data_IF_281625592806
#
_entry.id   IF_281625592806
#
_cell.length_a   1.000
_cell.length_b   1.000
_cell.length_c   1.000
_cell.angle_alpha   90.00
_cell.angle_beta   90.00
_cell.angle_gamma   90.00
#
_symmetry.space_group_name_H-M   'P 1'
#
loop_
_entity.id
_entity.type
_entity.pdbx_description
1 polymer ?
#
# COMPACT_ATOMS: atom_id res chain seq x y z
N UNK A 1 7.54 -18.20 -6.49
CA UNK A 1 6.72 -18.53 -5.48
C UNK A 1 6.41 -16.92 -4.31
N UNK A 2 6.80 -16.07 -4.77
CA UNK A 2 6.04 -14.59 -4.18
C UNK A 2 4.56 -13.89 -4.75
N UNK A 3 4.75 -15.06 -5.70
CA UNK A 3 3.00 -14.40 -6.50
C UNK A 3 1.76 -15.21 -5.71
N UNK A 4 2.03 -16.48 -5.19
CA UNK A 4 1.01 -16.40 -4.28
C UNK A 4 0.18 -16.21 -3.39
N UNK A 5 1.40 -15.79 -2.68
CA UNK A 5 0.41 -14.69 -1.85
C UNK A 5 -0.56 -13.28 -2.16
N UNK A 6 -0.39 -12.88 -2.41
CA UNK A 6 -0.71 -11.34 -3.25
C UNK A 6 -2.53 -11.94 -4.34
N UNK A 7 -2.18 -13.06 -5.00
CA UNK A 7 -2.79 -13.58 -5.56
C UNK A 7 -4.68 -13.61 -5.22
N UNK A 8 -4.54 -13.16 -3.85
CA UNK A 8 -6.65 -12.79 -3.61
C UNK A 8 -6.32 -11.56 -3.28
N UNK A 9 -5.75 -10.55 -3.13
CA UNK A 9 -5.41 -8.81 -3.79
C UNK A 9 -5.14 -8.43 -5.05
N UNK A 10 -4.08 -9.24 -5.87
CA UNK A 10 -3.41 -8.47 -6.98
C UNK A 10 -3.82 -9.49 -8.19
N UNK A 11 -5.02 -9.44 -8.60
CA UNK A 11 -5.15 -10.24 -10.17
C UNK A 11 -3.70 -9.69 -10.63
N UNK A 12 -2.69 -8.76 -11.24
CA UNK A 12 -1.53 -8.57 -11.99
C UNK A 12 -0.67 -7.65 -10.99
N UNK A 13 0.32 -8.55 -10.65
CA UNK A 13 1.54 -8.35 -10.23
C UNK A 13 2.52 -7.54 -10.93
N UNK A 14 2.94 -6.80 -10.65
CA UNK A 14 4.12 -5.33 -11.20
C UNK A 14 5.24 -5.57 -10.25
N UNK A 15 6.76 -5.23 -10.92
CA UNK A 15 7.49 -5.40 -9.87
C UNK A 15 8.22 -3.84 -10.40
N UNK A 16 8.03 -2.96 -10.03
CA UNK A 16 8.29 -1.52 -10.22
C UNK A 16 9.53 -0.99 -9.69
N UNK A 17 10.54 -2.04 -9.70
CA UNK A 17 12.16 -1.91 -9.84
C UNK A 17 12.75 -2.16 -10.68
N UNK A 18 11.80 -3.13 -11.48
CA UNK A 18 12.00 -3.58 -13.10
C UNK A 18 11.57 -3.30 -14.29
N UNK A 19 10.19 -2.60 -14.03
CA UNK A 19 9.28 -2.44 -15.10
C UNK A 19 8.69 -1.21 -14.80
N UNK A 20 8.50 0.30 -15.55
CA UNK A 20 7.68 1.00 -15.61
C UNK A 20 6.19 0.37 -15.78
N UNK A 21 6.00 0.82 -14.34
CA UNK A 21 4.30 0.51 -13.97
C UNK A 21 3.36 1.41 -14.38
N UNK A 22 4.01 1.77 -14.67
CA UNK A 22 2.38 3.30 -15.18
C UNK A 22 2.09 3.24 -17.11
N UNK A 23 3.12 2.45 -17.78
CA UNK A 23 3.13 2.30 -18.99
C UNK A 23 2.43 1.33 -19.08
N UNK A 24 2.80 0.05 -18.13
CA UNK A 24 1.82 -1.13 -18.32
C UNK A 24 0.24 -0.71 -17.90
N UNK A 25 0.43 0.09 -17.07
CA UNK A 25 -1.17 0.21 -16.42
C UNK A 25 -1.92 1.04 -17.67
N UNK A 26 -0.97 1.67 -18.60
CA UNK A 26 -2.35 2.52 -19.69
C UNK A 26 -1.72 1.50 -21.12
N UNK A 27 -0.82 0.56 -20.97
CA UNK A 27 -1.36 -0.73 -22.17
C UNK A 27 -2.57 -1.20 -21.39
N UNK A 28 -2.15 -2.16 -20.33
CA UNK A 28 -3.79 -2.94 -19.95
C UNK A 28 -5.25 -2.54 -19.74
N UNK A 29 -5.23 -0.64 -19.62
CA UNK A 29 -6.33 0.37 -20.17
C UNK A 29 -6.51 0.67 -20.91
N UNK A 30 -6.06 0.36 -22.32
CA UNK A 30 -5.67 0.98 -23.50
C UNK A 30 -6.08 2.74 -23.44
N UNK A 31 -5.07 2.92 -22.60
CA UNK A 31 -4.88 4.31 -22.47
C UNK A 31 -5.56 4.93 -20.97
N UNK A 32 -6.65 4.59 -20.94
CA UNK A 32 -7.88 4.98 -20.21
C UNK A 32 -7.21 5.82 -18.42
N UNK A 33 -6.26 4.64 -18.01
CA UNK A 33 -5.94 4.53 -16.95
C UNK A 33 -7.08 3.95 -15.80
N UNK A 34 -6.23 3.98 -14.48
CA UNK A 34 -7.20 3.35 -13.28
C UNK A 34 -7.96 4.66 -12.99
N UNK A 35 -9.60 4.53 -12.27
CA UNK A 35 -10.16 5.56 -11.07
C UNK A 35 -9.67 5.55 -9.78
N UNK A 36 -8.92 4.98 -9.12
CA UNK A 36 -8.17 4.92 -7.76
C UNK A 36 -6.38 4.14 -8.02
N UNK A 37 -5.75 5.16 -7.18
CA UNK A 37 -4.52 4.32 -7.20
C UNK A 37 -4.50 4.74 -5.08
N UNK A 38 -3.60 3.58 -4.68
CA UNK A 38 -3.38 3.39 -3.51
C UNK A 38 -1.76 3.41 -3.43
N UNK A 39 -1.54 4.20 -3.19
CA UNK A 39 0.43 4.39 -2.55
C UNK A 39 0.21 4.30 -1.34
N UNK A 40 1.51 2.89 -0.95
CA UNK A 40 2.14 3.45 0.19
C UNK A 40 3.26 3.52 0.03
N UNK A 41 4.34 3.49 -1.17
CA UNK A 41 5.62 3.85 -0.91
C UNK A 41 6.19 5.05 -0.88
N UNK A 42 5.23 6.28 -1.48
CA UNK A 42 5.78 7.30 -1.57
C UNK A 42 6.74 7.90 -2.64
N UNK A 43 7.84 8.69 -1.97
CA UNK A 43 8.50 9.39 -3.11
C UNK A 43 8.74 8.84 -4.19
N UNK A 44 9.04 7.85 -4.63
CA UNK A 44 9.86 6.79 -5.38
C UNK A 44 8.23 6.26 -6.49
N UNK A 45 7.57 6.75 -6.28
CA UNK A 45 5.96 6.16 -7.31
C UNK A 45 4.97 7.32 -7.21
N UNK A 46 5.08 8.13 -6.50
CA UNK A 46 4.55 9.23 -6.81
C UNK A 46 3.60 9.99 -7.71
N UNK A 47 4.78 9.76 -8.77
CA UNK A 47 4.34 10.40 -10.16
C UNK A 47 3.93 9.32 -11.03
N UNK A 48 3.96 8.05 -11.06
CA UNK A 48 3.95 6.87 -11.83
C UNK A 48 2.90 6.66 -11.07
N UNK A 49 1.95 6.76 -9.70
CA UNK A 49 1.08 6.45 -9.48
C UNK A 49 0.16 7.78 -10.00
N UNK A 50 0.94 8.94 -10.25
CA UNK A 50 -0.70 9.83 -10.76
C UNK A 50 -0.24 9.92 -12.52
N UNK A 51 0.18 9.21 -12.87
CA UNK A 51 0.03 9.08 -14.45
C UNK A 51 -0.37 7.91 -14.89
N UNK A 52 -1.11 6.69 -14.04
CA UNK A 52 -2.02 5.48 -13.91
C UNK A 52 -3.33 6.04 -13.95
N UNK A 53 -3.43 6.94 -13.15
CA UNK A 53 -4.79 7.64 -13.01
C UNK A 53 -5.91 7.97 -14.66
N UNK A 54 -6.82 7.88 -14.48
CA UNK A 54 -7.90 8.27 -15.28
C UNK A 54 -7.87 9.98 -15.15
N UNK A 55 -8.62 10.54 -16.19
CA UNK A 55 -9.38 11.73 -15.61
C UNK A 55 -10.43 11.75 -14.40
N UNK A 56 -10.47 12.37 -13.54
CA UNK A 56 -11.22 12.53 -12.48
C UNK A 56 -10.63 11.18 -11.19
N UNK A 57 -9.34 11.07 -11.47
CA UNK A 57 -9.22 9.70 -10.86
C UNK A 57 -8.42 10.20 -9.79
N UNK A 58 -8.61 9.26 -8.50
CA UNK A 58 -8.37 9.88 -6.96
C UNK A 58 -6.70 9.21 -6.85
N UNK A 59 -5.57 9.66 -6.53
CA UNK A 59 -4.60 9.37 -5.35
C UNK A 59 -4.78 8.81 -3.68
N UNK A 60 -4.42 7.91 -3.53
CA UNK A 60 -4.71 7.81 -1.93
C UNK A 60 -3.49 7.60 -1.44
N UNK A 61 -2.90 8.53 -1.25
CA UNK A 61 -1.43 8.42 -0.84
C UNK A 61 -1.23 8.41 0.80
N UNK A 62 -1.34 6.56 1.17
CA UNK A 62 -1.27 6.24 2.63
C UNK A 62 -0.14 5.95 3.30
N UNK A 63 0.72 5.96 2.64
CA UNK A 63 2.29 5.50 3.23
C UNK A 63 3.62 6.20 2.48
N UNK A 64 4.88 6.23 3.08
CA UNK A 64 6.07 6.72 2.83
C UNK A 64 6.99 5.70 3.01
N UNK A 65 7.18 4.87 2.59
CA UNK A 65 8.13 3.07 2.91
C UNK A 65 9.64 3.84 1.93
N UNK A 66 9.43 4.93 1.16
CA UNK A 66 10.62 5.55 0.24
C UNK A 66 10.71 6.54 0.71
N UNK A 67 10.48 6.94 1.90
CA UNK A 67 10.41 8.65 1.97
C UNK A 67 9.33 9.54 1.82
N UNK A 68 9.15 10.90 2.42
CA UNK A 68 8.20 11.88 2.36
C UNK A 68 8.24 12.08 0.85
N UNK A 69 6.80 12.42 0.54
CA UNK A 69 6.66 13.14 -0.64
C UNK A 69 7.19 14.37 -1.05
N UNK A 70 8.04 14.98 -2.07
CA UNK A 70 8.73 16.43 -2.19
C UNK A 70 7.34 17.15 -2.24
N UNK A 71 7.41 18.21 -2.32
CA UNK A 71 6.32 19.52 -2.64
C UNK A 71 5.44 19.24 -3.70
N UNK A 72 3.86 19.08 -3.98
CA UNK A 72 3.71 18.52 -5.10
C UNK A 72 3.14 20.06 -5.52
N UNK A 73 3.17 20.46 -6.85
CA UNK A 73 3.16 21.27 -7.47
C UNK A 73 1.39 21.04 -7.74
N UNK A 74 0.19 21.42 -7.50
CA UNK A 74 -1.35 20.91 -7.91
C UNK A 74 -1.63 21.36 -9.46
N UNK A 75 -1.05 22.14 -9.78
CA UNK A 75 -1.52 22.89 -11.30
C UNK A 75 -0.58 21.93 -12.48
N UNK A 76 0.41 21.43 -12.00
CA UNK A 76 1.33 20.67 -12.55
C UNK A 76 0.57 19.11 -12.60
N UNK A 77 0.42 18.81 -11.21
CA UNK A 77 0.57 17.34 -10.82
C UNK A 77 -1.46 16.99 -11.08
N UNK A 78 -1.89 17.32 -10.38
CA UNK A 78 -3.49 17.28 -10.20
C UNK A 78 -4.26 18.15 -11.49
N UNK A 79 -3.80 19.45 -11.90
CA UNK A 79 -4.76 19.88 -12.66
C UNK A 79 -5.30 19.51 -14.45
N UNK A 80 -4.31 18.76 -14.69
CA UNK A 80 -4.64 18.14 -16.36
C UNK A 80 -5.45 17.51 -16.55
N UNK A 81 -5.82 16.18 -15.42
CA UNK A 81 -6.91 15.27 -15.41
C UNK A 81 -7.53 15.39 -14.31
N UNK A 82 -7.66 16.64 -13.51
CA UNK A 82 -8.89 17.30 -12.29
C UNK A 82 -8.70 15.98 -12.10
N UNK A 83 -7.47 15.56 -11.14
CA UNK A 83 -7.38 14.96 -10.08
C UNK A 83 -7.83 15.04 -8.45
N UNK A 84 -8.32 14.05 -8.28
CA UNK A 84 -8.29 14.10 -6.10
C UNK A 84 -7.11 13.56 -6.15
N UNK A 85 -6.54 14.24 -4.66
CA UNK A 85 -5.70 13.87 -3.88
C UNK A 85 -5.66 13.94 -2.14
N UNK A 86 -6.11 12.41 -1.42
CA UNK A 86 -5.82 12.69 -0.13
C UNK A 86 -4.77 11.40 0.68
N UNK A 87 -4.34 12.12 1.83
CA UNK A 87 -3.69 11.53 2.70
C UNK A 87 -4.41 11.08 4.08
N UNK A 88 -4.83 9.89 3.74
CA UNK A 88 -5.61 9.11 4.64
C UNK A 88 -4.53 8.99 5.74
N UNK A 89 -5.39 8.69 7.39
CA UNK A 89 -4.25 7.90 8.41
C UNK A 89 -5.78 7.13 8.64
N UNK A 90 -4.94 5.99 9.11
CA UNK A 90 -6.46 4.76 10.24
C UNK A 90 -6.52 5.65 11.42
N UNK A 91 -5.66 6.57 11.72
CA UNK A 91 -6.18 7.42 13.06
C UNK A 91 -7.34 8.11 12.91
N UNK A 92 -7.72 8.94 11.88
CA UNK A 92 -8.60 9.55 11.11
C UNK A 92 -10.05 8.67 10.81
N UNK A 93 -10.00 7.70 10.58
CA UNK A 93 -11.12 5.98 10.57
C UNK A 93 -11.43 5.85 12.43
N UNK A 94 -10.27 5.94 12.94
CA UNK A 94 -10.81 5.30 14.21
C UNK A 94 -10.39 6.63 15.40
N UNK A 95 -10.79 7.53 15.26
CA UNK A 95 -10.48 8.96 16.30
C UNK A 95 -11.53 8.62 17.27
N UNK A 96 -12.35 7.98 17.72
CA UNK A 96 -13.30 7.40 18.59
C UNK A 96 -12.76 6.18 18.82
N UNK A 97 -13.50 5.89 20.16
CA UNK A 97 -13.39 4.48 20.93
C UNK A 97 -14.25 3.30 20.07
N UNK A 98 -15.83 4.24 19.45
CA UNK A 98 -16.76 3.13 18.86
C UNK A 98 -16.46 2.95 17.71
N UNK A 99 -15.91 3.71 16.95
CA UNK A 99 -15.33 3.97 15.56
C UNK A 99 -14.27 2.55 15.68
N UNK A 100 -13.20 3.14 16.22
CA UNK A 100 -12.08 1.52 16.82
C UNK A 100 -12.50 0.56 17.41
N UNK A 101 -13.75 0.15 18.36
CA UNK A 101 -14.48 -1.05 18.10
C UNK A 101 -14.98 -1.70 17.51
N UNK A 102 -15.67 -0.90 16.55
CA UNK A 102 -16.38 -1.63 15.14
C UNK A 102 -15.66 -1.85 14.06
N UNK A 103 -14.35 -0.99 14.16
CA UNK A 103 -13.34 -1.43 13.05
C UNK A 103 -12.66 -3.18 13.56
N UNK A 104 -12.11 -2.98 14.48
CA UNK A 104 -11.17 -3.87 15.21
C UNK A 104 -12.36 -5.20 15.40
N UNK A 105 -13.87 -5.26 15.39
CA UNK A 105 -15.02 -6.57 15.48
C UNK A 105 -15.17 -6.94 14.24
N UNK A 106 -15.22 -6.16 13.21
CA UNK A 106 -14.80 -6.35 11.59
C UNK A 106 -14.03 -7.26 11.20
N UNK A 107 -12.42 -6.79 11.62
CA UNK A 107 -11.33 -7.45 11.56
C UNK A 107 -11.79 -8.91 11.42
N UNK A 108 -12.28 -8.84 13.48
CA UNK A 108 -11.85 -10.10 13.88
C UNK A 108 -12.97 -11.50 13.48
N UNK A 109 -13.75 -10.58 13.44
CA UNK A 109 -14.70 -11.61 12.01
C UNK A 109 -14.42 -12.18 11.27
N UNK A 110 -13.61 -11.13 9.96
CA UNK A 110 -13.26 -11.57 8.81
C UNK A 110 -12.15 -12.79 8.91
N UNK A 111 -11.58 -12.47 10.13
CA UNK A 111 -10.15 -13.48 10.96
C UNK A 111 -10.50 -14.89 10.89
N UNK A 112 -11.95 -14.81 11.80
CA UNK A 112 -12.65 -15.95 12.36
C UNK A 112 -13.24 -16.91 11.27
N UNK A 113 -14.28 -16.13 10.11
CA UNK A 113 -15.16 -16.71 9.33
C UNK A 113 -14.50 -17.01 7.72
N UNK A 114 -12.51 -16.88 8.44
CA UNK A 114 -11.39 -17.32 7.27
C UNK A 114 -11.52 -16.46 5.81
N UNK A 115 -11.70 -14.95 5.87
CA UNK A 115 -12.01 -14.11 4.80
C UNK A 115 -10.65 -13.32 4.14
N UNK A 116 -9.56 -13.99 5.00
CA UNK A 116 -7.82 -13.75 5.08
C UNK A 116 -7.54 -14.82 6.17
N UNK A 117 -6.23 -15.07 5.15
CA UNK A 117 -5.20 -16.14 6.39
C UNK A 117 -4.34 -15.30 7.03
N UNK A 118 -4.20 -15.32 7.96
CA UNK A 118 -2.71 -14.82 8.56
C UNK A 118 -2.10 -15.98 8.63
N UNK A 119 -0.72 -15.80 8.22
CA UNK A 119 0.30 -16.61 8.45
C UNK A 119 1.42 -15.61 8.69
N UNK A 120 2.13 -16.12 9.88
CA UNK A 120 2.96 -15.57 10.82
C UNK A 120 4.36 -16.03 10.19
N UNK A 121 5.18 -14.97 8.90
CA UNK A 121 6.11 -15.56 8.42
C UNK A 121 7.57 -15.89 8.97
N UNK A 122 7.87 -15.15 10.45
CA UNK A 122 8.90 -15.39 10.72
C UNK A 122 8.81 -14.58 12.45
N UNK A 123 9.15 -15.51 13.12
CA UNK A 123 8.99 -15.29 14.67
C UNK A 123 10.06 -14.64 15.35
N UNK A 124 10.55 -13.80 16.42
CA UNK A 124 12.17 -13.45 16.81
C UNK A 124 11.40 -13.77 18.29
N UNK A 125 12.99 -13.71 19.05
CA UNK A 125 13.15 -13.41 20.62
C UNK A 125 12.79 -11.61 20.83
N UNK A 126 12.34 -11.57 21.86
CA UNK A 126 12.87 -9.91 22.22
C UNK A 126 14.60 -9.78 22.02
N UNK A 127 15.57 -10.19 22.31
CA UNK A 127 17.15 -10.62 22.05
C UNK A 127 17.12 -10.25 20.81
N UNK A 128 16.30 -10.73 19.98
CA UNK A 128 16.68 -10.48 17.94
C UNK A 128 16.04 -9.12 17.69
N UNK A 129 15.72 -8.05 18.77
CA UNK A 129 15.10 -7.45 17.92
C UNK A 129 15.91 -6.15 16.63
N UNK A 130 16.94 -6.17 17.21
CA UNK A 130 18.34 -5.57 16.20
C UNK A 130 18.24 -6.44 15.08
N UNK A 131 18.22 -7.82 14.92
CA UNK A 131 18.09 -8.30 13.78
C UNK A 131 16.73 -8.44 12.78
N UNK A 132 15.54 -8.28 13.91
CA UNK A 132 14.26 -8.30 13.38
C UNK A 132 14.49 -7.31 12.33
N UNK A 133 14.61 -6.08 12.91
CA UNK A 133 14.59 -4.54 12.49
C UNK A 133 15.55 -4.69 11.37
N UNK A 134 16.95 -5.26 11.15
CA UNK A 134 17.88 -5.48 10.03
C UNK A 134 17.32 -6.37 8.68
N UNK A 135 16.31 -7.32 9.33
CA UNK A 135 15.74 -8.10 8.16
C UNK A 135 14.60 -7.52 7.41
N UNK A 136 14.11 -6.52 8.43
CA UNK A 136 12.84 -5.88 7.35
C UNK A 136 13.69 -4.96 6.66
N UNK A 137 14.30 -4.31 6.81
CA UNK A 137 15.37 -3.15 6.33
C UNK A 137 15.70 -3.68 5.18
N UNK A 138 16.27 -4.54 5.00
CA UNK A 138 16.79 -5.19 4.11
C UNK A 138 15.73 -6.43 3.24
N UNK A 139 14.57 -6.16 3.14
CA UNK A 139 13.29 -6.54 2.83
C UNK A 139 13.18 -8.44 2.94
N UNK A 140 14.08 -9.11 3.83
CA UNK A 140 14.34 -10.20 3.86
C UNK A 140 13.11 -11.25 4.61
N UNK A 141 12.34 -10.05 5.04
CA UNK A 141 10.55 -10.49 5.61
C UNK A 141 9.98 -10.40 4.89
N UNK A 142 9.01 -11.17 4.03
CA UNK A 142 8.23 -11.51 3.25
C UNK A 142 6.64 -11.53 3.35
N UNK A 143 6.51 -11.16 4.85
CA UNK A 143 5.03 -11.73 5.42
C UNK A 143 5.49 -11.20 6.70
N UNK A 144 3.71 -10.48 7.96
CA UNK A 144 3.85 -10.63 9.06
C UNK A 144 5.04 -10.91 9.69
N UNK A 145 6.16 -10.23 10.80
CA UNK A 145 6.77 -11.01 11.55
C UNK A 145 6.25 -10.34 13.07
N UNK A 146 6.68 -11.50 14.28
CA UNK A 146 6.05 -11.54 15.52
C UNK A 146 7.59 -11.04 16.42
N UNK A 147 7.64 -10.33 17.53
CA UNK A 147 8.23 -10.42 18.28
C UNK A 147 8.07 -10.77 19.36
N UNK A 148 8.47 -11.92 20.25
CA UNK A 148 7.95 -12.54 21.35
C UNK A 148 8.81 -12.60 22.22
N UNK A 149 8.18 -11.72 23.64
CA UNK A 149 9.05 -11.34 24.42
C UNK A 149 9.77 -12.53 25.23
#
# INVERSE_FOLDING_TARGET
NRVRRQRQMCIRDRNYTKENFSEKVKEITNGVGVPVVYDGVGKKTFDGSIECLKVRGMMVSFGNASGPLDPCNVTKSLAPKGLYLTRPSIAHYTSTREELDEAAKKVFEMYKTKKFNLKIFKKYSLNEIVKAHQDLENRKILGPAVIIP
#
